data_IF_647885712106
#
_entry.id   IF_647885712106
#
_cell.length_a   1.000
_cell.length_b   1.000
_cell.length_c   1.000
_cell.angle_alpha   90.00
_cell.angle_beta   90.00
_cell.angle_gamma   90.00
#
_symmetry.space_group_name_H-M   'P 1'
#
loop_
_entity.id
_entity.type
_entity.pdbx_description
1 polymer ?
#
# COMPACT_ATOMS: atom_id res chain seq x y z
N UNK A 1 -8.82 -15.78 10.68
CA UNK A 1 -8.15 -14.90 10.17
C UNK A 1 -6.78 -15.30 10.88
N UNK A 2 -5.35 -15.68 10.07
CA UNK A 2 -4.38 -15.83 10.74
C UNK A 2 -3.45 -14.77 10.75
N UNK A 3 -3.63 -14.20 12.10
CA UNK A 3 -2.50 -13.41 12.92
C UNK A 3 -1.42 -13.61 12.28
N UNK A 4 -0.84 -12.65 11.94
CA UNK A 4 0.95 -13.06 11.59
C UNK A 4 1.68 -13.67 12.41
N UNK A 5 2.42 -14.53 12.17
CA UNK A 5 3.65 -14.91 13.29
C UNK A 5 4.32 -13.81 14.24
N UNK A 6 4.16 -12.81 13.47
CA UNK A 6 5.53 -11.57 13.84
C UNK A 6 4.89 -10.93 15.15
N UNK A 7 5.87 -11.06 16.58
CA UNK A 7 5.46 -10.61 17.21
C UNK A 7 5.07 -8.91 17.74
N UNK A 8 5.92 -8.35 16.78
CA UNK A 8 5.48 -6.57 17.12
C UNK A 8 3.62 -6.34 16.29
N UNK A 9 3.19 -7.10 15.39
CA UNK A 9 2.13 -7.20 14.60
C UNK A 9 0.71 -7.66 15.54
N UNK A 10 1.30 -8.86 16.00
CA UNK A 10 0.09 -9.01 17.58
C UNK A 10 -0.20 -7.92 18.74
N UNK A 11 1.73 -7.25 18.56
CA UNK A 11 1.37 -6.27 19.89
C UNK A 11 0.53 -4.82 19.39
N UNK A 12 0.67 -4.53 18.09
CA UNK A 12 0.03 -3.68 17.41
C UNK A 12 -1.61 -4.18 17.20
N UNK A 13 -1.78 -5.07 17.00
CA UNK A 13 -3.12 -5.80 16.94
C UNK A 13 -4.06 -5.61 18.35
N UNK A 14 -3.16 -5.80 19.15
CA UNK A 14 -3.69 -6.00 20.63
C UNK A 14 -4.27 -4.27 20.88
N UNK A 15 -3.26 -3.36 20.35
CA UNK A 15 -3.50 -2.44 21.06
C UNK A 15 -4.47 -1.68 20.11
N UNK A 16 -4.62 -2.12 18.98
CA UNK A 16 -5.82 -1.56 18.20
C UNK A 16 -7.30 -2.07 18.77
N UNK A 17 -6.78 -3.25 19.04
CA UNK A 17 -8.61 -3.95 19.79
C UNK A 17 -8.78 -3.14 20.79
N UNK A 18 -7.62 -2.55 22.13
CA UNK A 18 -8.11 -1.99 23.29
C UNK A 18 -8.73 -0.58 22.61
N UNK A 19 -8.33 -0.10 22.09
CA UNK A 19 -9.25 1.00 21.52
C UNK A 19 -10.25 0.82 20.70
N UNK A 20 -11.17 -0.61 19.91
CA UNK A 20 -12.56 -0.44 19.47
C UNK A 20 -12.97 -0.55 20.26
N UNK A 21 -14.15 -0.07 20.28
CA UNK A 21 -15.37 -0.20 20.40
C UNK A 21 -15.78 -1.50 20.46
N UNK A 22 -16.29 -2.13 21.39
CA UNK A 22 -16.50 -3.35 21.64
C UNK A 22 -18.31 -3.67 20.93
N UNK A 23 -18.71 -2.93 20.66
CA UNK A 23 -20.23 -3.12 19.71
C UNK A 23 -19.77 -3.88 18.30
N UNK A 24 -18.74 -4.20 18.16
CA UNK A 24 -18.59 -5.04 17.26
C UNK A 24 -18.29 -4.35 16.03
N UNK A 25 -18.21 -2.82 16.03
CA UNK A 25 -17.43 -2.18 14.80
C UNK A 25 -16.29 -2.73 14.18
N UNK A 26 -15.90 -3.15 13.03
CA UNK A 26 -14.33 -3.82 12.62
C UNK A 26 -13.76 -2.65 12.28
N UNK A 27 -13.88 -1.15 12.97
CA UNK A 27 -12.67 -0.46 12.62
C UNK A 27 -12.30 0.21 13.79
N UNK A 28 -11.61 1.64 14.14
CA UNK A 28 -11.05 2.87 14.76
C UNK A 28 -12.26 3.77 14.28
N UNK A 29 -13.10 4.39 15.20
CA UNK A 29 -13.45 6.41 14.59
C UNK A 29 -12.26 7.29 14.82
N UNK A 30 -12.53 8.28 14.08
CA UNK A 30 -11.60 9.41 14.29
C UNK A 30 -10.54 9.65 15.18
N UNK A 31 -11.19 9.49 16.44
CA UNK A 31 -11.04 9.46 18.23
C UNK A 31 -10.14 8.38 19.00
N UNK A 32 -10.75 7.00 18.71
CA UNK A 32 -9.95 6.18 18.87
C UNK A 32 -8.86 5.91 17.99
N UNK A 33 -8.85 6.20 17.09
CA UNK A 33 -7.37 6.32 16.00
C UNK A 33 -6.83 7.60 16.53
N UNK A 34 -6.70 8.57 16.65
CA UNK A 34 -6.00 9.65 17.34
C UNK A 34 -5.19 9.11 18.80
N UNK A 35 -6.38 8.31 19.70
CA UNK A 35 -6.15 7.98 20.86
C UNK A 35 -4.34 6.91 20.82
N UNK A 36 -4.81 5.52 19.70
CA UNK A 36 -4.36 5.12 19.27
C UNK A 36 -2.56 5.17 19.07
N UNK A 37 -2.64 6.40 18.01
CA UNK A 37 -1.48 7.50 17.32
C UNK A 37 -0.71 7.87 18.90
N UNK A 38 -1.51 8.32 19.88
CA UNK A 38 -1.15 9.53 20.74
C UNK A 38 -0.25 7.71 21.81
N UNK A 39 -0.57 6.98 21.93
CA UNK A 39 -0.48 5.09 22.45
C UNK A 39 1.08 5.13 22.18
N UNK A 40 1.14 5.07 20.90
CA UNK A 40 2.35 5.07 19.73
C UNK A 40 3.12 6.08 20.11
N UNK A 41 2.78 7.05 20.57
CA UNK A 41 3.91 8.41 21.14
C UNK A 41 4.46 8.79 19.33
N UNK A 42 3.47 8.58 18.09
CA UNK A 42 3.87 8.90 16.78
C UNK A 42 4.11 10.79 16.79
N UNK A 43 4.03 11.42 17.70
CA UNK A 43 4.16 12.90 17.62
C UNK A 43 3.12 13.44 16.01
N UNK A 44 3.58 14.19 15.69
CA UNK A 44 3.22 14.93 14.44
C UNK A 44 2.81 14.05 13.49
N UNK A 45 3.78 12.87 13.52
CA UNK A 45 2.70 12.39 12.23
C UNK A 45 1.86 11.10 12.62
N UNK A 46 1.15 11.19 13.71
CA UNK A 46 -0.27 10.54 14.02
C UNK A 46 -0.59 11.55 13.80
N UNK A 47 -0.90 12.52 12.96
CA UNK A 47 -2.11 13.86 12.48
C UNK A 47 -1.54 13.64 10.98
N UNK A 48 -0.85 13.07 10.58
CA UNK A 48 -0.66 12.52 8.80
C UNK A 48 -1.25 11.37 8.85
N UNK A 49 -1.09 10.49 9.59
CA UNK A 49 -1.72 8.87 9.67
C UNK A 49 -3.40 9.33 9.43
N UNK A 50 -3.88 9.69 10.88
CA UNK A 50 -5.27 10.02 10.81
C UNK A 50 -5.87 10.89 9.23
N UNK A 51 -5.21 11.73 8.68
CA UNK A 51 -5.42 12.47 7.54
C UNK A 51 -5.60 11.10 6.71
N UNK A 52 -4.41 10.74 6.26
CA UNK A 52 -4.29 9.68 5.34
C UNK A 52 -5.56 8.83 5.19
N UNK A 53 -5.71 8.10 6.32
CA UNK A 53 -6.84 7.20 6.34
C UNK A 53 -8.07 7.30 6.56
N UNK A 54 -8.96 8.72 7.47
CA UNK A 54 -9.75 9.50 7.31
C UNK A 54 -9.85 10.25 6.20
N UNK A 55 -9.43 10.04 5.24
CA UNK A 55 -10.23 11.15 3.98
C UNK A 55 -11.24 10.67 3.33
N UNK A 56 -12.02 11.76 2.95
CA UNK A 56 -13.43 11.55 2.46
C UNK A 56 -14.46 11.15 2.86
N UNK A 57 -15.31 9.95 2.57
CA UNK A 57 -16.45 9.44 3.36
C UNK A 57 -16.26 8.50 4.31
N UNK A 58 -14.90 7.87 4.72
CA UNK A 58 -13.99 6.85 5.41
C UNK A 58 -14.70 7.23 6.93
N UNK A 59 -15.40 6.50 7.88
CA UNK A 59 -15.93 6.87 9.23
C UNK A 59 -14.91 5.96 10.10
N UNK A 60 -14.22 5.00 9.81
CA UNK A 60 -13.98 3.99 10.39
C UNK A 60 -12.63 3.51 9.61
N UNK A 61 -11.82 3.36 10.49
CA UNK A 61 -10.33 2.56 10.10
C UNK A 61 -9.94 0.75 10.48
N UNK A 62 -9.77 0.15 9.36
CA UNK A 62 -9.70 -0.88 9.71
C UNK A 62 -8.19 -1.59 10.22
N UNK A 63 -8.11 -2.58 10.99
CA UNK A 63 -6.42 -2.95 11.47
C UNK A 63 -5.60 -2.86 10.07
N UNK A 64 -6.17 -3.48 9.16
CA UNK A 64 -5.13 -3.39 7.63
C UNK A 64 -4.48 -2.31 7.33
N UNK A 65 -5.80 -1.66 7.63
CA UNK A 65 -5.32 0.32 6.58
C UNK A 65 -4.73 0.47 7.95
N UNK A 66 -4.72 0.93 9.07
CA UNK A 66 -3.91 1.12 9.76
C UNK A 66 -2.36 0.63 10.49
N UNK A 67 -2.26 0.13 9.69
CA UNK A 67 -0.85 -1.14 9.48
C UNK A 67 -0.23 -0.67 8.51
N UNK A 68 -1.06 -0.57 7.22
CA UNK A 68 -0.35 -0.25 6.04
C UNK A 68 0.19 1.41 5.91
N UNK A 69 -0.67 2.38 6.32
CA UNK A 69 -0.71 3.26 6.98
C UNK A 69 0.47 4.25 7.64
N UNK A 70 0.49 3.29 8.74
CA UNK A 70 1.95 3.65 10.01
C UNK A 70 2.76 2.79 9.19
N UNK A 71 3.04 1.90 8.86
CA UNK A 71 4.53 1.30 7.94
C UNK A 71 4.97 2.65 6.62
N UNK A 72 4.00 3.35 6.20
CA UNK A 72 4.10 3.95 5.68
C UNK A 72 4.63 5.25 6.11
N UNK A 73 4.11 5.82 6.85
CA UNK A 73 4.48 7.08 7.73
C UNK A 73 6.08 6.84 8.32
N UNK A 74 6.35 5.55 8.99
CA UNK A 74 7.89 5.21 9.11
C UNK A 74 8.46 4.81 8.29
N UNK A 75 8.24 4.25 6.88
CA UNK A 75 9.16 4.35 5.91
C UNK A 75 9.61 5.09 5.16
N UNK A 76 8.75 6.51 5.10
CA UNK A 76 9.06 8.00 4.28
C UNK A 76 10.03 7.42 3.48
N UNK A 77 9.07 7.71 2.31
CA UNK A 77 9.06 7.65 0.91
C UNK A 77 9.88 5.99 0.19
N UNK A 78 8.92 5.73 -0.72
CA UNK A 78 9.14 6.04 -2.11
C UNK A 78 7.61 5.51 -2.62
N UNK A 79 6.98 6.09 -3.24
CA UNK A 79 5.80 5.80 -4.58
C UNK A 79 4.64 4.87 -4.28
N UNK A 80 3.67 5.30 -4.01
CA UNK A 80 2.46 4.29 -4.21
C UNK A 80 1.55 5.63 -3.87
N UNK A 81 1.03 6.26 -4.42
CA UNK A 81 -0.07 6.93 -4.82
C UNK A 81 -0.82 6.55 -6.09
N UNK A 82 -0.97 5.13 -5.92
CA UNK A 82 -2.53 4.37 -7.08
C UNK A 82 -3.65 4.30 -5.68
N UNK A 83 -4.28 5.46 -5.59
CA UNK A 83 -5.84 5.87 -5.86
C UNK A 83 -5.99 6.08 -7.42
N UNK A 84 -7.15 4.72 -7.67
CA UNK A 84 -7.94 4.22 -8.37
C UNK A 84 -8.71 3.28 -8.58
N UNK A 85 -9.92 3.19 -8.23
CA UNK A 85 -10.71 2.18 -8.45
C UNK A 85 -10.45 2.51 -10.09
N UNK A 86 -10.98 1.12 -11.06
CA UNK A 86 -11.40 0.91 -12.07
C UNK A 86 -10.82 -0.28 -12.60
N UNK A 87 -12.08 -1.44 -13.02
CA UNK A 87 -12.32 -2.32 -14.05
C UNK A 87 -10.80 -3.21 -14.47
N UNK A 88 -10.69 -4.81 -14.17
CA UNK A 88 -10.83 -6.04 -14.94
C UNK A 88 -11.06 -5.70 -16.32
N UNK A 89 -10.53 -6.61 -17.74
CA UNK A 89 -9.16 -7.40 -17.65
C UNK A 89 -8.58 -6.88 -18.30
N UNK A 90 -7.28 -7.62 -18.43
CA UNK A 90 -6.75 -8.28 -19.35
C UNK A 90 -6.08 -9.61 -19.35
N UNK A 91 -6.25 -10.88 -19.41
CA UNK A 91 -5.82 -12.57 -19.33
C UNK A 91 -5.06 -12.20 -20.94
N UNK A 92 -3.75 -12.64 -21.45
CA UNK A 92 -2.83 -13.66 -21.99
C UNK A 92 -1.61 -13.12 -22.07
N UNK A 93 -0.61 -13.99 -21.62
CA UNK A 93 0.72 -14.22 -21.83
C UNK A 93 0.83 -15.64 -22.98
N UNK A 94 1.53 -15.05 -23.84
CA UNK A 94 1.98 -16.63 -24.80
C UNK A 94 3.22 -15.90 -25.18
N UNK A 95 4.05 -16.30 -24.50
CA UNK A 95 6.01 -16.56 -24.69
C UNK A 95 5.77 -17.75 -26.04
N UNK A 96 7.03 -17.59 -26.40
CA UNK A 96 8.28 -18.54 -26.99
C UNK A 96 8.32 -17.14 -28.40
N UNK A 97 9.53 -17.15 -28.84
CA UNK A 97 10.70 -17.75 -28.97
C UNK A 97 11.22 -18.33 -30.33
N UNK A 98 12.18 -17.47 -30.42
CA UNK A 98 13.63 -17.97 -31.63
C UNK A 98 13.28 -18.05 -33.25
N UNK A 99 14.15 -17.51 -33.73
CA UNK A 99 15.31 -17.96 -34.80
C UNK A 99 15.85 -17.18 -35.34
N UNK A 100 17.20 -17.23 -35.64
CA UNK A 100 18.31 -17.34 -36.59
C UNK A 100 19.13 -16.28 -37.34
N UNK A 101 20.20 -16.15 -36.71
CA UNK A 101 21.35 -15.00 -37.38
C UNK A 101 21.42 -15.70 -38.84
N UNK A 102 21.61 -15.15 -39.89
CA UNK A 102 21.78 -15.34 -41.30
C UNK A 102 22.62 -13.76 -41.74
N UNK A 103 24.16 -13.76 -42.00
CA UNK A 103 24.73 -12.94 -42.49
C UNK A 103 24.65 -12.19 -43.75
N UNK A 104 24.17 -11.21 -44.59
CA UNK A 104 25.28 -10.97 -45.58
C UNK A 104 25.29 -9.42 -45.66
N UNK A 105 26.96 -9.39 -45.91
CA UNK A 105 27.88 -8.25 -46.11
C UNK A 105 26.78 -7.90 -47.63
N UNK A 106 27.01 -6.57 -47.74
CA UNK A 106 27.30 -5.61 -48.92
C UNK A 106 27.15 -4.02 -48.96
N UNK A 107 28.30 -3.67 -48.79
CA UNK A 107 28.15 -1.95 -49.40
C UNK A 107 27.16 -1.76 -50.52
N UNK A 108 26.43 -0.27 -50.09
CA UNK A 108 26.60 0.87 -51.04
C UNK A 108 26.18 1.84 -50.62
N UNK A 109 27.00 3.33 -50.76
CA UNK A 109 27.13 4.02 -50.15
C UNK A 109 26.78 5.57 -51.54
N UNK A 110 25.34 5.76 -51.39
CA UNK A 110 25.27 6.96 -52.64
C UNK A 110 25.22 8.66 -52.23
N UNK A 111 25.86 9.32 -51.45
CA UNK A 111 25.80 10.51 -51.41
C UNK A 111 25.15 11.35 -52.92
N UNK A 112 24.38 11.72 -53.01
CA UNK A 112 24.14 13.34 -53.26
C UNK A 112 25.18 13.62 -54.43
N UNK A 113 24.65 13.58 -55.78
CA UNK A 113 24.45 15.04 -56.63
C UNK A 113 23.90 15.00 -58.04
#
# INVERSE_FOLDING_TARGET
MALSSDPYEQKLYQMFQSHSTGDGSVGLDRDALLKLCRTLELKERGHLLVKCLLTGSNTHVSFREFREGLLHILGGNEESVTTTDTKVPHVDSTSSLMASNRAKERYDEEEIR
#
